data_IF_189245590542
#
_entry.id   IF_189245590542
#
_cell.length_a   1.000
_cell.length_b   1.000
_cell.length_c   1.000
_cell.angle_alpha   90.00
_cell.angle_beta   90.00
_cell.angle_gamma   90.00
#
_symmetry.space_group_name_H-M   'P 1'
#
loop_
_entity.id
_entity.type
_entity.pdbx_description
1 polymer ?
#
# COMPACT_ATOMS: atom_id res chain seq x y z
N UNK A 1 23.15 12.49 -28.07
CA UNK A 1 22.32 11.17 -28.50
C UNK A 1 21.72 11.29 -27.14
N UNK A 2 20.46 11.37 -27.33
CA UNK A 2 19.43 11.19 -25.94
C UNK A 2 19.59 9.16 -25.92
N UNK A 3 20.18 9.04 -24.56
CA UNK A 3 20.38 7.41 -24.63
C UNK A 3 19.00 7.30 -24.65
N UNK A 4 18.62 5.78 -24.76
CA UNK A 4 17.40 5.13 -24.50
C UNK A 4 16.63 5.02 -23.23
N UNK A 5 15.63 5.46 -22.49
CA UNK A 5 15.87 4.93 -20.98
C UNK A 5 15.07 3.61 -21.20
N UNK A 6 16.01 2.84 -20.18
CA UNK A 6 15.85 1.28 -19.99
C UNK A 6 14.45 0.92 -19.59
N UNK A 7 14.35 1.63 -18.79
CA UNK A 7 12.82 1.31 -17.40
C UNK A 7 12.56 2.83 -17.50
N UNK A 8 11.22 2.61 -17.49
CA UNK A 8 10.22 4.02 -16.93
C UNK A 8 9.35 3.09 -15.89
N UNK A 9 9.30 4.05 -14.76
CA UNK A 9 9.05 3.60 -13.48
C UNK A 9 7.56 4.87 -13.23
N UNK A 10 6.40 4.14 -13.72
CA UNK A 10 5.34 5.59 -13.06
C UNK A 10 4.70 5.18 -11.32
N UNK A 11 5.01 6.13 -10.72
CA UNK A 11 4.33 5.93 -9.64
C UNK A 11 5.48 6.14 -8.78
N UNK A 12 6.07 6.91 -8.25
CA UNK A 12 6.95 6.97 -6.84
C UNK A 12 6.72 6.60 -4.71
N UNK A 13 5.50 6.02 -5.28
CA UNK A 13 5.30 5.14 -3.82
C UNK A 13 5.92 4.40 -3.78
N UNK A 14 5.32 2.93 -2.40
CA UNK A 14 6.63 2.25 -1.95
C UNK A 14 6.92 1.25 -3.21
N UNK A 15 5.40 0.68 -3.45
CA UNK A 15 5.54 -0.04 -4.89
C UNK A 15 6.82 0.26 -5.94
N UNK A 16 6.75 1.13 -6.60
CA UNK A 16 7.55 1.83 -7.63
C UNK A 16 9.30 2.14 -6.93
N UNK A 17 9.00 2.56 -5.60
CA UNK A 17 10.21 2.86 -5.23
C UNK A 17 11.35 1.63 -4.95
N UNK A 18 10.33 0.64 -4.59
CA UNK A 18 11.03 -1.14 -4.28
C UNK A 18 11.19 -0.97 -5.51
N UNK A 19 10.30 -1.32 -6.80
CA UNK A 19 11.04 -1.95 -8.14
C UNK A 19 12.16 -0.87 -8.76
N UNK A 20 12.44 0.41 -8.39
CA UNK A 20 13.57 0.91 -8.70
C UNK A 20 14.51 0.85 -7.82
N UNK A 21 14.60 0.30 -6.45
CA UNK A 21 15.75 -0.11 -6.13
C UNK A 21 16.26 -1.19 -6.10
N UNK A 22 15.52 -2.55 -6.81
CA UNK A 22 15.50 -3.85 -6.63
C UNK A 22 15.99 -3.68 -8.32
N UNK A 23 15.69 -2.92 -9.76
CA UNK A 23 16.42 -2.84 -10.50
C UNK A 23 17.72 -2.12 -10.71
N UNK A 24 18.27 -1.28 -9.50
CA UNK A 24 19.44 -0.84 -9.39
C UNK A 24 20.23 -2.04 -8.73
N UNK A 25 19.66 -3.00 -8.09
CA UNK A 25 21.04 -4.06 -7.50
C UNK A 25 21.08 -4.93 -8.57
N UNK A 26 20.02 -5.23 -9.65
CA UNK A 26 20.00 -6.01 -10.61
C UNK A 26 21.18 -5.60 -11.87
N UNK A 27 21.46 -4.10 -11.45
CA UNK A 27 22.46 -3.60 -12.43
C UNK A 27 21.87 -2.67 -13.34
N UNK A 28 20.86 -2.25 -13.42
CA UNK A 28 19.90 -2.45 -14.42
C UNK A 28 20.44 -0.57 -14.54
N UNK A 29 20.24 -0.12 -15.84
CA UNK A 29 20.79 1.38 -15.74
C UNK A 29 19.81 2.24 -16.73
N UNK A 30 19.95 3.40 -16.36
CA UNK A 30 18.97 4.42 -17.11
C UNK A 30 17.50 4.05 -16.80
N UNK A 31 17.03 4.02 -15.18
CA UNK A 31 15.78 3.99 -14.89
C UNK A 31 15.06 5.32 -14.39
N UNK A 32 14.28 5.82 -15.07
CA UNK A 32 13.42 7.18 -14.83
C UNK A 32 12.84 6.51 -13.89
N UNK A 33 12.10 6.98 -12.90
CA UNK A 33 10.97 7.24 -11.96
C UNK A 33 10.08 8.21 -12.10
N UNK A 34 8.99 8.42 -12.21
CA UNK A 34 8.33 9.60 -12.81
C UNK A 34 7.35 9.76 -11.76
N UNK A 35 7.36 11.28 -11.08
CA UNK A 35 6.20 11.19 -9.75
C UNK A 35 5.17 12.31 -10.23
N UNK A 36 3.85 12.64 -9.83
CA UNK A 36 3.00 14.31 -10.16
C UNK A 36 3.55 14.90 -8.74
N UNK A 37 3.89 14.44 -7.42
CA UNK A 37 4.07 15.22 -6.77
C UNK A 37 5.51 14.63 -5.95
N UNK A 38 5.75 14.38 -5.09
CA UNK A 38 7.03 14.11 -3.79
C UNK A 38 6.84 12.50 -3.85
N UNK A 39 8.08 11.18 -3.74
CA UNK A 39 8.18 10.30 -3.29
C UNK A 39 7.53 10.08 -2.43
N UNK A 40 6.85 9.01 -2.28
CA UNK A 40 6.00 8.41 -1.30
C UNK A 40 4.26 9.43 -0.64
N UNK A 41 4.49 10.51 -0.96
CA UNK A 41 3.33 11.48 -0.65
C UNK A 41 2.03 11.35 -2.45
N UNK A 42 2.43 11.58 -3.31
CA UNK A 42 1.86 11.74 -4.61
C UNK A 42 1.68 13.57 -4.58
N UNK A 43 0.99 13.74 -5.76
CA UNK A 43 0.43 15.55 -5.73
C UNK A 43 -0.43 15.73 -4.09
N UNK A 44 0.45 16.88 -3.95
CA UNK A 44 -0.68 17.77 -2.64
C UNK A 44 -1.66 19.07 -3.44
N UNK A 45 -1.18 18.75 -4.80
CA UNK A 45 -1.98 19.92 -5.79
C UNK A 45 -3.19 19.42 -6.12
N UNK A 46 -5.14 19.55 -5.85
CA UNK A 46 -5.90 18.72 -6.14
C UNK A 46 -5.71 19.04 -7.86
N UNK A 47 -5.94 18.05 -8.61
CA UNK A 47 -6.23 18.03 -10.13
C UNK A 47 -7.44 18.81 -10.41
N UNK A 48 -7.30 20.45 -10.91
CA UNK A 48 -8.58 20.73 -11.09
C UNK A 48 -8.44 20.72 -12.37
N UNK A 49 -9.28 19.72 -13.01
CA UNK A 49 -10.21 19.30 -13.93
C UNK A 49 -11.27 18.64 -14.10
N UNK A 50 -12.30 19.21 -15.39
CA UNK A 50 -13.53 18.62 -15.35
C UNK A 50 -14.94 19.07 -14.44
N UNK A 51 -14.83 20.22 -14.20
CA UNK A 51 -16.33 21.02 -13.94
C UNK A 51 -17.42 20.63 -15.00
N UNK A 52 -18.30 19.56 -14.41
CA UNK A 52 -19.22 19.38 -15.23
C UNK A 52 -19.81 20.71 -14.50
N UNK A 53 -20.88 21.76 -14.94
CA UNK A 53 -21.39 22.40 -14.82
C UNK A 53 -22.91 22.00 -13.88
N UNK A 54 -23.68 22.99 -12.98
CA UNK A 54 -24.76 22.48 -12.50
C UNK A 54 -25.61 21.05 -11.95
N UNK A 55 -24.76 20.99 -10.71
CA UNK A 55 -25.82 21.61 -9.21
C UNK A 55 -25.21 21.30 -7.74
N UNK A 56 -25.12 22.32 -7.28
CA UNK A 56 -25.18 22.93 -6.05
C UNK A 56 -25.38 21.68 -5.03
N UNK A 57 -25.18 20.70 -4.73
CA UNK A 57 -25.17 19.75 -3.83
C UNK A 57 -23.69 19.56 -2.70
N UNK A 58 -23.43 19.83 -1.63
CA UNK A 58 -22.35 19.40 -1.17
C UNK A 58 -21.92 18.14 -1.04
N UNK A 59 -21.24 17.59 -2.12
CA UNK A 59 -21.27 15.92 -2.71
C UNK A 59 -21.04 16.38 -4.64
N UNK A 60 -21.12 17.02 -5.42
CA UNK A 60 -21.40 17.41 -6.73
C UNK A 60 -19.94 17.06 -7.85
N UNK A 61 -18.75 17.93 -7.06
CA UNK A 61 -17.74 17.84 -7.54
C UNK A 61 -16.86 16.35 -7.36
N UNK A 62 -16.51 15.98 -8.30
CA UNK A 62 -16.10 14.55 -8.46
C UNK A 62 -14.49 15.33 -8.21
N UNK A 63 -13.93 14.80 -7.19
CA UNK A 63 -12.50 15.01 -6.91
C UNK A 63 -11.50 14.18 -7.16
N UNK A 64 -10.87 14.21 -8.11
CA UNK A 64 -9.83 12.94 -8.63
C UNK A 64 -8.64 12.86 -7.54
N UNK A 65 -8.95 11.31 -6.99
CA UNK A 65 -7.70 10.68 -6.49
C UNK A 65 -6.30 11.25 -6.68
N UNK A 66 -5.91 12.16 -5.77
CA UNK A 66 -4.57 12.76 -6.11
C UNK A 66 -3.04 12.32 -5.40
N UNK A 67 -3.64 11.57 -3.90
CA UNK A 67 -2.80 11.59 -2.45
C UNK A 67 -2.15 9.91 -2.83
N UNK A 68 -1.10 10.09 -2.90
CA UNK A 68 -0.65 8.58 -2.94
C UNK A 68 -1.39 7.61 -1.11
N UNK A 69 -1.61 6.54 -1.83
CA UNK A 69 -2.09 5.55 -0.63
C UNK A 69 -0.32 5.23 0.36
N UNK A 70 0.34 5.66 -0.02
CA UNK A 70 1.69 5.85 0.99
C UNK A 70 1.68 6.77 1.78
N UNK A 71 1.27 7.90 1.17
CA UNK A 71 1.19 9.22 2.03
C UNK A 71 0.49 9.13 3.53
N UNK A 72 1.59 9.57 4.68
CA UNK A 72 1.59 9.56 6.38
C UNK A 72 1.07 11.01 6.16
N UNK A 73 0.23 11.13 7.45
CA UNK A 73 0.06 12.10 8.35
C UNK A 73 1.41 13.00 8.38
N UNK A 74 1.89 14.60 8.79
CA UNK A 74 2.43 15.02 9.49
C UNK A 74 3.27 14.13 11.10
N UNK A 75 1.72 14.25 11.63
CA UNK A 75 2.07 13.77 13.50
C UNK A 75 1.71 12.53 12.82
N UNK A 76 2.14 11.43 13.54
CA UNK A 76 1.55 10.04 13.88
C UNK A 76 2.14 9.55 12.66
N UNK A 77 3.16 9.78 12.13
CA UNK A 77 3.27 9.03 10.41
C UNK A 77 3.98 7.71 10.73
N UNK A 78 4.42 7.14 11.53
CA UNK A 78 4.75 6.08 11.43
C UNK A 78 3.66 5.06 11.57
N UNK A 79 3.41 4.49 10.67
CA UNK A 79 2.04 3.98 10.29
C UNK A 79 1.48 2.81 9.58
N UNK A 80 2.17 2.58 8.53
CA UNK A 80 1.85 1.42 7.52
C UNK A 80 2.43 0.21 7.94
N UNK A 81 1.02 -0.77 8.11
CA UNK A 81 1.28 -2.29 7.96
C UNK A 81 2.23 -2.83 7.71
N UNK A 82 3.02 -3.60 7.77
CA UNK A 82 3.92 -4.83 7.05
C UNK A 82 3.42 -6.12 8.27
N UNK A 83 2.46 -6.58 7.46
CA UNK A 83 2.06 -7.82 7.69
C UNK A 83 1.42 -9.02 7.29
N UNK A 84 1.56 -10.31 7.70
CA UNK A 84 1.42 -11.77 7.17
C UNK A 84 0.15 -12.25 6.92
N UNK A 85 -1.22 -11.54 6.60
CA UNK A 85 -2.19 -11.56 6.58
C UNK A 85 -2.96 -11.10 5.20
N UNK A 86 -4.06 -11.96 4.69
CA UNK A 86 -5.22 -11.66 3.85
C UNK A 86 -5.56 -10.38 3.82
N UNK A 87 -6.09 -9.82 2.44
CA UNK A 87 -7.05 -8.86 3.07
C UNK A 87 -8.33 -9.33 3.22
N UNK A 88 -9.13 -10.71 3.28
CA UNK A 88 -10.14 -10.82 3.80
C UNK A 88 -10.01 -11.77 4.89
N UNK A 89 -11.13 -13.02 5.23
CA UNK A 89 -10.62 -13.81 6.57
C UNK A 89 -9.65 -15.06 5.50
N UNK A 90 -9.09 -15.89 6.34
CA UNK A 90 -8.13 -16.99 5.62
C UNK A 90 -9.64 -18.25 4.67
N UNK A 91 -11.07 -18.28 5.36
CA UNK A 91 -11.86 -19.08 4.67
C UNK A 91 -12.18 -18.78 3.41
N UNK A 92 -12.37 -17.31 2.97
CA UNK A 92 -12.96 -16.48 2.07
C UNK A 92 -11.77 -16.84 1.02
N UNK A 93 -10.73 -16.53 1.74
CA UNK A 93 -9.25 -16.45 0.69
C UNK A 93 -8.94 -17.86 0.17
N UNK A 94 -9.33 -19.17 0.68
CA UNK A 94 -9.06 -20.34 0.42
C UNK A 94 -10.22 -20.84 -0.45
N UNK A 95 -11.33 -20.45 0.11
CA UNK A 95 -12.51 -20.11 -1.36
C UNK A 95 -12.54 -20.21 -2.54
N UNK A 96 -11.38 -18.34 -2.72
CA UNK A 96 -11.01 -18.50 -3.70
C UNK A 96 -10.19 -18.91 -4.59
N UNK A 97 -8.90 -19.13 -3.74
CA UNK A 97 -7.58 -19.54 -4.27
C UNK A 97 -7.35 -20.43 -3.77
N UNK A 98 -7.85 -21.72 -3.05
CA UNK A 98 -7.21 -22.79 -2.85
C UNK A 98 -6.12 -22.87 -1.29
N UNK A 99 -6.18 -24.02 -0.86
CA UNK A 99 -5.22 -23.97 0.17
C UNK A 99 -4.27 -23.79 0.05
N UNK A 100 -3.56 -24.18 -1.28
CA UNK A 100 -2.44 -24.14 -1.87
C UNK A 100 -1.87 -22.45 -2.03
N UNK A 101 -3.18 -21.74 -2.62
CA UNK A 101 -2.91 -20.02 -2.90
C UNK A 101 -2.89 -19.24 -1.77
N UNK A 102 -3.66 -20.02 -0.87
CA UNK A 102 -3.44 -19.25 0.66
C UNK A 102 -2.14 -19.66 1.25
N UNK A 103 -1.53 -20.71 1.27
CA UNK A 103 -0.10 -20.98 1.66
C UNK A 103 0.99 -20.28 0.97
N UNK A 104 0.95 -20.03 -0.12
CA UNK A 104 2.10 -19.28 -1.54
C UNK A 104 2.01 -17.78 -1.14
N UNK A 105 0.14 -17.64 -0.41
CA UNK A 105 -0.04 -16.22 -0.07
C UNK A 105 0.75 -15.59 0.80
N UNK A 106 0.97 -17.05 2.16
CA UNK A 106 1.09 -16.32 3.22
C UNK A 106 2.97 -16.19 3.20
N UNK A 107 3.42 -16.98 2.29
CA UNK A 107 4.83 -17.13 2.27
C UNK A 107 4.96 -16.15 1.15
N UNK A 108 4.43 -14.90 0.14
CA UNK A 108 4.65 -14.13 -0.34
C UNK A 108 4.83 -12.95 1.25
N UNK A 109 3.80 -12.71 1.41
CA UNK A 109 4.01 -11.88 2.29
C UNK A 109 5.22 -11.94 3.35
N UNK A 110 5.41 -13.30 4.07
CA UNK A 110 6.45 -13.25 5.27
C UNK A 110 7.91 -13.45 4.11
N UNK A 111 8.38 -13.34 3.21
CA UNK A 111 9.03 -13.14 2.50
C UNK A 111 9.39 -11.42 2.07
N UNK A 112 8.07 -11.21 1.76
CA UNK A 112 8.06 -9.73 1.86
C UNK A 112 8.24 -8.74 2.90
N UNK A 113 7.85 -9.23 3.93
CA UNK A 113 7.99 -8.34 5.40
C UNK A 113 9.33 -8.71 5.65
N UNK A 114 10.13 -9.62 5.42
CA UNK A 114 11.43 -9.85 6.19
C UNK A 114 12.40 -9.03 5.19
N UNK A 115 12.05 -9.09 3.46
CA UNK A 115 13.23 -8.33 2.49
C UNK A 115 12.55 -6.71 3.12
N UNK A 116 11.79 -6.88 3.40
CA UNK A 116 10.99 -4.66 3.77
C UNK A 116 11.99 -4.47 5.11
N UNK A 117 12.06 -5.44 5.98
CA UNK A 117 12.84 -4.88 7.52
C UNK A 117 14.34 -4.87 6.97
N UNK A 118 14.89 -5.96 6.35
CA UNK A 118 15.86 -5.91 6.13
C UNK A 118 16.69 -4.65 5.32
N UNK A 119 15.94 -4.42 4.27
CA UNK A 119 16.01 -2.68 3.75
C UNK A 119 15.78 -2.33 4.48
N UNK A 120 14.64 -1.57 4.92
CA UNK A 120 14.51 -0.99 5.70
C UNK A 120 15.77 -0.32 6.61
N UNK A 121 15.95 -1.04 7.22
CA UNK A 121 17.05 -1.40 8.62
C UNK A 121 18.54 -0.98 7.74
N UNK A 122 18.71 -1.28 6.57
CA UNK A 122 20.09 -0.16 6.07
C UNK A 122 19.94 0.69 5.39
N UNK A 123 18.68 1.78 4.95
CA UNK A 123 18.32 2.57 4.46
C UNK A 123 17.88 3.83 5.26
N UNK A 124 17.14 3.32 6.03
CA UNK A 124 16.51 4.02 6.75
C UNK A 124 17.22 4.94 7.42
N UNK A 125 17.19 6.76 7.38
CA UNK A 125 18.16 7.54 8.29
C UNK A 125 17.78 7.28 9.98
N UNK A 126 16.80 6.74 10.50
CA UNK A 126 16.41 6.56 12.09
C UNK A 126 15.30 5.24 11.99
N UNK A 127 16.35 3.76 11.32
CA UNK A 127 15.57 2.78 11.20
C UNK A 127 14.85 2.38 12.44
N UNK A 128 14.90 2.64 13.76
CA UNK A 128 14.55 2.32 15.22
C UNK A 128 13.59 3.23 15.25
N UNK A 129 13.15 3.92 15.01
CA UNK A 129 12.22 5.30 15.24
C UNK A 129 11.03 4.55 13.97
N UNK A 130 11.16 4.83 13.18
CA UNK A 130 10.52 4.88 11.87
C UNK A 130 9.98 3.20 11.10
N UNK A 131 11.02 2.56 11.61
CA UNK A 131 10.35 0.61 11.54
C UNK A 131 10.02 0.11 12.91
N UNK A 132 9.18 0.07 13.39
CA UNK A 132 8.76 -0.21 14.75
C UNK A 132 8.31 -1.80 14.85
N UNK A 133 8.90 -3.01 14.85
CA UNK A 133 8.77 -4.18 15.16
C UNK A 133 8.09 -5.11 16.30
N UNK A 134 7.25 -4.24 16.69
CA UNK A 134 6.22 -4.78 17.80
C UNK A 134 5.58 -5.92 17.49
N UNK A 135 4.93 -6.22 16.07
CA UNK A 135 4.23 -6.97 16.49
C UNK A 135 3.01 -6.39 15.48
N UNK A 136 1.49 -7.04 15.60
CA UNK A 136 0.51 -6.70 14.86
C UNK A 136 -0.45 -7.40 16.32
N UNK A 137 -1.53 -7.09 16.17
CA UNK A 137 -2.56 -7.79 17.27
C UNK A 137 -3.91 -7.96 16.35
N UNK A 138 -4.53 -9.27 16.05
CA UNK A 138 -5.64 -9.19 15.06
C UNK A 138 -6.72 -9.32 16.62
N UNK A 139 -8.16 -8.63 16.49
CA UNK A 139 -8.59 -8.47 17.36
C UNK A 139 -10.35 -8.71 17.32
N UNK A 140 -11.00 -9.27 18.04
CA UNK A 140 -12.41 -9.83 18.09
C UNK A 140 -12.78 -9.62 19.48
N UNK A 141 -14.42 -9.11 18.90
CA UNK A 141 -15.48 -8.90 19.87
C UNK A 141 -15.59 -10.76 20.48
N UNK A 142 -16.44 -10.58 21.78
CA UNK A 142 -17.05 -11.45 22.28
C UNK A 142 -17.87 -12.49 21.20
N UNK A 143 -18.82 -12.15 20.84
CA UNK A 143 -20.19 -12.63 19.37
C UNK A 143 -18.94 -12.79 18.74
N UNK A 144 -17.88 -13.01 17.99
CA UNK A 144 -17.04 -13.46 16.78
C UNK A 144 -16.02 -14.72 17.26
N UNK A 145 -16.09 -14.42 18.88
CA UNK A 145 -14.93 -15.92 19.01
C UNK A 145 -14.72 -17.35 18.44
N UNK A 146 -15.80 -17.56 17.92
CA UNK A 146 -15.76 -19.31 17.61
C UNK A 146 -14.98 -18.61 16.00
N UNK A 147 -15.73 -17.72 15.16
CA UNK A 147 -15.13 -17.80 13.60
C UNK A 147 -13.76 -17.30 14.17
N UNK A 148 -13.80 -16.56 14.96
CA UNK A 148 -11.47 -15.96 15.21
C UNK A 148 -11.13 -17.24 15.25
N UNK A 149 -11.28 -18.02 16.10
CA UNK A 149 -10.88 -19.52 16.35
C UNK A 149 -10.77 -20.09 14.92
N UNK A 150 -11.72 -20.31 14.87
CA UNK A 150 -11.58 -20.88 13.56
C UNK A 150 -10.42 -20.10 12.32
N UNK A 151 -10.42 -18.91 12.56
CA UNK A 151 -9.17 -18.28 11.58
C UNK A 151 -7.81 -18.26 11.98
N UNK A 152 -7.78 -18.29 13.63
CA UNK A 152 -6.54 -18.89 14.13
C UNK A 152 -5.88 -20.46 13.77
N UNK A 153 -7.16 -21.38 13.77
CA UNK A 153 -6.34 -22.82 13.30
C UNK A 153 -5.88 -22.89 11.94
N UNK A 154 -6.91 -22.20 11.08
CA UNK A 154 -6.82 -21.98 9.54
C UNK A 154 -5.20 -21.53 9.61
N UNK A 155 -5.02 -20.11 10.06
CA UNK A 155 -3.48 -19.90 10.05
C UNK A 155 -2.26 -20.66 10.33
N UNK A 156 -2.62 -21.36 11.21
CA UNK A 156 -1.67 -21.97 12.18
C UNK A 156 -1.51 -23.39 10.69
N UNK A 157 -2.61 -24.20 10.00
CA UNK A 157 -2.34 -24.89 9.13
C UNK A 157 -1.39 -24.59 7.98
N UNK A 158 -1.91 -23.06 7.19
CA UNK A 158 -1.29 -22.54 6.41
C UNK A 158 0.07 -22.12 6.22
N UNK A 159 0.75 -22.47 7.53
CA UNK A 159 2.36 -21.86 7.51
C UNK A 159 2.53 -20.87 9.05
N UNK A 160 1.47 -20.30 9.32
CA UNK A 160 1.62 -19.15 10.33
C UNK A 160 2.29 -19.77 11.76
N UNK A 161 3.08 -20.34 11.80
CA UNK A 161 3.41 -21.68 13.02
C UNK A 161 3.80 -20.62 14.14
N UNK A 162 4.27 -19.02 14.32
CA UNK A 162 4.46 -18.27 15.42
C UNK A 162 3.58 -17.58 15.91
N UNK A 163 2.26 -17.75 15.53
CA UNK A 163 0.99 -16.72 15.94
C UNK A 163 0.84 -17.49 17.01
N UNK A 164 0.34 -16.52 18.15
CA UNK A 164 -0.24 -16.50 19.09
C UNK A 164 -2.31 -16.47 19.92
N UNK A 165 -2.87 -17.45 20.55
CA UNK A 165 -3.85 -17.02 20.55
C UNK A 165 -3.97 -16.24 21.85
N UNK A 166 -4.83 -15.08 21.91
CA UNK A 166 -4.61 -14.00 23.11
C UNK A 166 -6.03 -14.09 23.80
N UNK A 167 -5.70 -14.12 25.18
CA UNK A 167 -6.92 -14.56 25.99
C UNK A 167 -7.28 -13.08 26.62
N UNK A 168 -8.91 -12.73 26.75
CA UNK A 168 -8.76 -11.26 27.21
C UNK A 168 -8.17 -10.34 28.17
N UNK A 169 -7.47 -11.43 29.43
CA UNK A 169 -6.90 -11.51 30.13
C UNK A 169 -5.35 -10.36 29.99
N UNK A 170 -5.11 -11.00 29.02
CA UNK A 170 -3.51 -10.83 28.23
C UNK A 170 -4.00 -9.11 27.24
N UNK A 171 -5.08 -9.26 26.85
CA UNK A 171 -5.44 -7.70 26.13
C UNK A 171 -5.64 -6.93 27.08
N UNK A 172 -6.14 -6.83 28.02
CA UNK A 172 -6.37 -5.90 29.38
C UNK A 172 -4.85 -5.19 29.81
N UNK A 173 -3.96 -6.11 29.53
CA UNK A 173 -2.68 -5.67 30.25
C UNK A 173 -1.98 -5.08 29.40
N UNK A 174 -1.83 -5.29 27.87
CA UNK A 174 -1.27 -5.00 26.77
C UNK A 174 -1.46 -3.26 26.26
N UNK A 175 -0.41 -2.48 26.61
CA UNK A 175 -0.18 -0.93 26.56
C UNK A 175 -0.82 -0.69 24.89
N UNK A 176 -1.40 0.65 25.47
CA UNK A 176 -2.27 1.02 23.87
C UNK A 176 -3.82 -0.01 23.41
N UNK A 177 -3.64 -1.32 23.91
CA UNK A 177 -5.06 -1.92 23.31
C UNK A 177 -6.53 -1.38 24.01
N UNK A 178 -7.14 -1.21 23.46
CA UNK A 178 -8.72 -0.86 23.25
C UNK A 178 -9.43 -1.84 24.87
N UNK A 179 -9.91 -1.86 25.98
CA UNK A 179 -10.94 -2.79 26.46
C UNK A 179 -11.75 -3.19 26.34
N UNK A 180 -12.26 -3.14 25.26
CA UNK A 180 -13.63 -3.59 24.13
C UNK A 180 -13.56 -5.25 23.84
N UNK A 181 -12.18 -5.36 23.55
CA UNK A 181 -12.00 -6.80 22.73
C UNK A 181 -11.95 -7.80 23.93
N UNK A 182 -12.28 -9.17 23.25
CA UNK A 182 -12.27 -10.17 24.06
C UNK A 182 -10.92 -10.71 23.62
N UNK A 183 -10.82 -11.62 22.42
CA UNK A 183 -9.85 -12.12 22.13
C UNK A 183 -8.78 -11.70 21.12
N UNK A 184 -7.52 -12.01 20.92
CA UNK A 184 -6.59 -11.73 19.68
C UNK A 184 -5.91 -12.57 18.79
N UNK A 185 -5.09 -12.65 17.71
CA UNK A 185 -4.07 -13.75 17.44
C UNK A 185 -3.16 -12.42 16.91
N UNK A 186 -2.24 -12.83 17.80
CA UNK A 186 -0.81 -12.05 18.05
C UNK A 186 0.14 -12.59 16.87
N UNK A 187 0.66 -11.51 15.92
CA UNK A 187 1.58 -11.54 15.09
C UNK A 187 2.83 -11.13 15.18
N UNK A 188 4.18 -11.75 15.93
CA UNK A 188 5.08 -11.53 16.71
C UNK A 188 5.95 -10.64 15.83
N UNK A 189 5.92 -10.80 14.57
CA UNK A 189 7.15 -10.39 13.18
C UNK A 189 6.57 -9.53 12.73
N UNK A 190 5.27 -8.94 12.99
CA UNK A 190 4.90 -7.85 11.85
C UNK A 190 5.26 -6.66 12.55
N UNK A 191 5.30 -5.34 11.86
CA UNK A 191 5.36 -4.03 11.99
C UNK A 191 4.90 -3.26 11.29
N UNK A 192 5.50 -1.83 11.75
CA UNK A 192 4.58 -0.55 11.63
C UNK A 192 6.10 0.46 10.72
N UNK A 193 5.54 0.87 9.70
CA UNK A 193 6.95 1.76 8.85
C UNK A 193 6.38 3.06 8.42
N UNK A 194 6.92 3.74 8.60
CA UNK A 194 6.82 5.25 7.88
C UNK A 194 7.09 5.08 6.18
N UNK A 195 5.94 4.41 5.45
CA UNK A 195 5.91 4.21 4.03
C UNK A 195 6.22 5.49 3.51
N UNK A 196 6.20 6.76 3.68
CA UNK A 196 6.91 8.14 2.50
C UNK A 196 7.87 8.24 3.20
N UNK A 197 9.04 8.20 3.76
CA UNK A 197 10.15 8.16 4.47
C UNK A 197 10.61 6.68 3.81
N UNK A 198 10.37 5.59 3.92
CA UNK A 198 10.67 4.89 3.68
C UNK A 198 11.27 4.34 1.77
N UNK A 199 9.81 4.75 0.99
CA UNK A 199 9.63 5.16 -0.73
C UNK A 199 10.63 6.54 -1.06
N UNK A 200 11.19 7.83 -0.08
CA UNK A 200 12.29 8.14 -0.62
C UNK A 200 13.20 7.96 -0.14
N UNK A 201 13.90 7.02 0.92
CA UNK A 201 14.73 6.58 0.88
C UNK A 201 15.09 5.38 0.30
N UNK A 202 14.28 4.51 -0.66
CA UNK A 202 15.00 3.75 -1.62
C UNK A 202 15.04 4.23 -2.26
N UNK A 203 14.38 5.21 -2.96
CA UNK A 203 15.05 6.04 -4.04
C UNK A 203 16.49 6.93 -4.07
N UNK A 204 16.35 7.15 -2.89
CA UNK A 204 17.92 7.99 -2.45
C UNK A 204 18.92 7.02 -2.89
N UNK A 205 18.59 5.59 -1.98
CA UNK A 205 19.52 4.88 -2.07
C UNK A 205 20.09 4.05 -3.80
N UNK A 206 18.99 3.84 -4.24
CA UNK A 206 19.03 3.80 -5.61
C UNK A 206 19.41 4.53 -6.69
N UNK A 207 19.42 6.14 -6.59
CA UNK A 207 20.16 7.06 -7.01
C UNK A 207 21.33 6.94 -6.81
N UNK A 208 22.02 7.02 -5.70
CA UNK A 208 23.02 6.45 -5.54
C UNK A 208 24.16 5.64 -5.65
N UNK A 209 23.36 4.33 -6.33
CA UNK A 209 23.91 3.51 -7.02
C UNK A 209 24.34 4.08 -8.54
N UNK A 210 24.14 5.41 -9.12
CA UNK A 210 24.09 5.86 -10.31
C UNK A 210 23.07 4.98 -11.34
N UNK A 211 21.66 4.45 -10.92
CA UNK A 211 20.77 3.65 -11.92
C UNK A 211 19.74 4.56 -12.43
N UNK A 212 19.04 5.10 -10.98
CA UNK A 212 18.32 5.87 -11.75
C UNK A 212 18.24 7.45 -11.38
N UNK A 213 17.30 7.87 -12.02
CA UNK A 213 17.38 8.98 -12.23
C UNK A 213 15.66 9.52 -11.48
N UNK A 214 15.00 10.58 -10.96
CA UNK A 214 13.86 10.76 -10.38
C UNK A 214 13.46 12.15 -10.72
N UNK A 215 12.29 11.88 -11.29
CA UNK A 215 11.72 13.52 -11.82
C UNK A 215 10.24 13.37 -10.79
N UNK A 216 10.58 14.20 -9.97
CA UNK A 216 9.31 14.36 -9.02
C UNK A 216 8.88 15.65 -9.59
N UNK A 217 7.33 16.17 -9.02
CA UNK A 217 6.14 17.11 -9.44
C UNK A 217 5.96 17.45 -11.20
N UNK A 218 6.29 16.04 -11.75
CA UNK A 218 5.85 15.82 -13.39
C UNK A 218 5.06 16.12 -13.78
N UNK A 219 4.09 16.53 -15.06
CA UNK A 219 2.60 15.66 -15.67
C UNK A 219 2.25 15.03 -15.27
N UNK A 220 1.02 14.63 -15.20
CA UNK A 220 0.73 13.63 -15.29
C UNK A 220 0.86 12.32 -15.92
N UNK A 221 1.50 11.47 -15.56
CA UNK A 221 1.32 10.47 -17.23
C UNK A 221 -0.53 9.77 -17.21
N UNK A 222 -0.96 10.51 -18.28
CA UNK A 222 -1.99 9.95 -18.92
C UNK A 222 -2.19 8.19 -19.69
N UNK A 223 -0.97 8.25 -20.27
CA UNK A 223 -1.16 6.75 -21.30
C UNK A 223 0.14 6.09 -21.18
N UNK A 224 -0.15 4.67 -21.18
CA UNK A 224 1.03 3.80 -21.43
C UNK A 224 0.94 2.39 -22.56
N UNK A 225 1.66 2.34 -23.35
CA UNK A 225 1.47 1.67 -23.99
C UNK A 225 2.48 0.88 -24.55
N UNK A 226 2.59 -0.16 -25.52
CA UNK A 226 3.20 -0.95 -25.94
C UNK A 226 3.10 -0.96 -27.64
N UNK A 227 4.26 0.02 -28.33
CA UNK A 227 3.83 0.24 -29.47
C UNK A 227 5.21 -0.21 -30.78
N UNK A 228 4.79 -0.50 -31.82
CA UNK A 228 6.24 -0.87 -32.56
C UNK A 228 7.39 0.00 -32.78
N UNK A 229 8.23 -0.37 -32.91
CA UNK A 229 9.90 0.35 -32.68
C UNK A 229 10.13 1.36 -34.15
N UNK A 230 9.05 0.69 -35.13
CA UNK A 230 8.71 1.95 -36.36
C UNK A 230 7.88 3.10 -35.79
N UNK A 231 6.92 3.29 -35.15
CA UNK A 231 6.52 4.22 -34.78
C UNK A 231 7.21 5.02 -33.29
N UNK A 232 8.19 4.64 -32.68
CA UNK A 232 9.20 5.67 -31.95
C UNK A 232 9.65 6.64 -33.18
N UNK A 233 10.09 7.61 -32.05
CA UNK A 233 10.78 9.03 -32.52
C UNK A 233 11.80 8.89 -32.84
N UNK A 234 12.68 7.85 -32.22
CA UNK A 234 13.82 7.02 -32.44
C UNK A 234 14.27 5.71 -32.90
N UNK A 235 13.98 5.36 -34.13
CA UNK A 235 13.40 3.98 -34.71
C UNK A 235 15.28 3.54 -34.14
N UNK A 236 15.85 4.24 -34.48
CA UNK A 236 17.47 3.58 -34.57
C UNK A 236 18.21 2.91 -33.73
N UNK A 237 17.59 3.26 -32.54
CA UNK A 237 18.19 2.85 -30.71
C UNK A 237 17.45 0.93 -30.89
N UNK A 238 16.50 0.36 -31.44
CA UNK A 238 15.55 -0.57 -31.68
C UNK A 238 15.73 -1.42 -32.86
N UNK A 239 15.25 -2.58 -32.73
CA UNK A 239 15.83 -3.20 -34.01
C UNK A 239 14.43 -3.12 -34.76
N UNK A 240 14.15 -3.87 -36.17
CA UNK A 240 13.05 -2.99 -36.76
C UNK A 240 11.81 -4.22 -36.23
N UNK A 241 11.97 -4.90 -36.15
CA UNK A 241 11.12 -6.04 -35.33
C UNK A 241 10.57 -5.77 -33.46
N UNK A 242 11.15 -4.88 -33.06
CA UNK A 242 11.38 -4.81 -31.82
C UNK A 242 10.02 -3.95 -31.42
N UNK A 243 9.49 -3.95 -30.34
CA UNK A 243 8.45 -3.13 -29.52
C UNK A 243 8.85 -2.24 -28.44
N UNK A 244 8.47 -0.72 -28.09
CA UNK A 244 9.13 -0.54 -27.03
C UNK A 244 7.67 0.31 -26.31
N UNK A 245 7.99 0.41 -24.99
CA UNK A 245 7.27 0.95 -24.21
C UNK A 245 7.27 2.83 -24.36
N UNK A 246 6.02 3.12 -24.73
CA UNK A 246 5.27 4.79 -24.75
C UNK A 246 4.94 4.93 -23.56
N UNK A 247 5.20 5.98 -22.71
CA UNK A 247 4.96 6.21 -21.87
C UNK A 247 4.43 7.81 -22.21
N UNK A 248 3.24 8.56 -22.00
CA UNK A 248 2.67 9.90 -22.20
C UNK A 248 2.26 10.59 -20.97
N UNK A 249 2.74 12.02 -20.83
CA UNK A 249 2.61 12.82 -20.05
C UNK A 249 1.13 13.88 -20.41
N UNK A 250 0.53 14.58 -19.66
CA UNK A 250 -0.35 15.20 -19.67
C UNK A 250 0.03 16.59 -20.60
N UNK A 251 1.39 16.94 -20.06
CA UNK A 251 1.76 18.12 -21.11
C UNK A 251 1.78 17.78 -22.46
N UNK A 252 1.72 16.51 -22.79
CA UNK A 252 2.45 16.01 -24.47
C UNK A 252 3.49 15.42 -24.52
N UNK A 253 4.72 15.74 -22.88
CA UNK A 253 6.08 14.97 -23.23
C UNK A 253 5.75 13.41 -23.52
N UNK A 254 7.08 12.64 -24.29
CA UNK A 254 6.55 11.28 -25.35
C UNK A 254 8.28 10.56 -24.85
N UNK A 255 7.48 9.65 -23.61
CA UNK A 255 8.99 9.32 -23.27
C UNK A 255 9.07 7.26 -23.50
N UNK A 256 10.01 7.40 -24.58
CA UNK A 256 10.15 5.77 -25.10
C UNK A 256 11.23 4.57 -24.12
N UNK A 257 11.06 3.78 -23.80
CA UNK A 257 11.91 2.70 -23.20
C UNK A 257 11.73 1.54 -23.53
N UNK A 258 12.55 0.50 -23.40
CA UNK A 258 12.53 -0.92 -23.36
C UNK A 258 11.67 -1.41 -22.40
N UNK A 259 10.86 -1.43 -21.31
CA UNK A 259 9.91 -1.48 -20.41
C UNK A 259 9.28 0.09 -19.65
N UNK A 260 7.92 -0.45 -19.50
CA UNK A 260 7.54 0.44 -17.84
C UNK A 260 7.25 -0.47 -17.03
N UNK A 261 7.14 0.27 -15.77
CA UNK A 261 7.06 -0.36 -14.59
C UNK A 261 5.78 0.62 -14.12
N UNK A 262 4.33 0.07 -14.30
CA UNK A 262 3.32 1.08 -13.45
C UNK A 262 2.64 1.12 -12.17
N UNK A 263 2.86 1.58 -11.79
CA UNK A 263 3.08 1.25 -9.83
C UNK A 263 2.28 2.60 -8.90
N UNK A 264 1.09 2.80 -9.86
CA UNK A 264 0.23 4.11 -9.54
C UNK A 264 -0.25 3.57 -7.87
N UNK A 265 -0.36 2.45 -7.90
CA UNK A 265 -1.75 2.16 -6.84
C UNK A 265 -3.22 2.20 -7.72
N UNK A 266 -4.00 3.34 -6.39
CA UNK A 266 -5.48 3.32 -7.75
C UNK A 266 -4.87 4.86 -8.20
N UNK A 267 -4.11 5.11 -8.82
CA UNK A 267 -3.77 6.56 -8.96
C UNK A 267 -3.87 6.18 -10.76
N UNK A 268 -3.80 5.12 -11.29
CA UNK A 268 -3.86 5.46 -13.02
C UNK A 268 -4.76 4.33 -13.25
N UNK A 269 -6.30 4.89 -13.69
CA UNK A 269 -7.62 4.13 -13.98
C UNK A 269 -7.74 3.66 -15.78
N UNK A 270 -7.25 4.59 -15.92
CA UNK A 270 -7.36 4.58 -17.86
C UNK A 270 -6.98 3.54 -18.63
N UNK A 271 -5.91 2.56 -18.18
CA UNK A 271 -5.19 1.67 -18.46
C UNK A 271 -6.44 0.41 -19.35
N UNK A 272 -6.61 0.50 -20.64
CA UNK A 272 -7.98 -0.57 -20.99
C UNK A 272 -7.97 -2.18 -20.58
N UNK A 273 -6.19 -1.92 -20.13
CA UNK A 273 -6.01 -3.46 -20.10
C UNK A 273 -6.44 -3.93 -18.58
N UNK A 274 -6.16 -3.03 -17.25
CA UNK A 274 -6.75 -3.04 -16.13
C UNK A 274 -8.45 -3.11 -15.67
N UNK A 275 -9.22 -2.79 -17.53
CA UNK A 275 -10.47 -2.48 -16.79
C UNK A 275 -10.91 -3.94 -16.32
N UNK A 276 -11.39 -3.11 -15.04
CA UNK A 276 -12.59 -4.25 -14.22
C UNK A 276 -11.59 -5.10 -13.24
N UNK A 277 -10.24 -5.27 -13.44
CA UNK A 277 -9.33 -5.90 -12.71
C UNK A 277 -9.00 -4.99 -11.68
N UNK A 278 -8.45 -3.60 -11.61
CA UNK A 278 -7.95 -2.64 -10.15
C UNK A 278 -9.26 -1.24 -10.02
N UNK A 279 -9.78 -1.63 -8.67
CA UNK A 279 -10.96 -0.97 -8.52
C UNK A 279 -9.72 -0.18 -7.64
N UNK A 280 -10.22 1.40 -7.76
CA UNK A 280 -9.42 2.51 -6.61
C UNK A 280 -10.62 2.55 -5.70
N UNK A 281 -9.74 2.95 -4.64
CA UNK A 281 -10.22 2.83 -3.19
C UNK A 281 -10.17 3.78 -2.50
N UNK A 282 -10.82 4.97 -1.48
CA UNK A 282 -10.25 5.30 -0.52
C UNK A 282 -9.89 4.84 0.40
N UNK A 283 -8.83 5.60 1.21
CA UNK A 283 -8.29 4.92 2.72
C UNK A 283 -8.03 6.41 3.26
N UNK A 284 -8.96 6.14 4.51
CA UNK A 284 -9.29 7.70 5.65
C UNK A 284 -7.92 7.22 6.98
N UNK A 285 -7.22 8.19 7.18
CA UNK A 285 -6.32 8.34 8.53
C UNK A 285 -6.71 9.19 9.41
N UNK A 286 -7.07 9.36 10.41
CA UNK A 286 -7.17 9.77 11.91
C UNK A 286 -6.18 10.27 12.77
N UNK A 287 -5.78 11.57 13.08
CA UNK A 287 -4.80 10.93 14.11
C UNK A 287 -5.60 11.92 15.25
N UNK A 288 -5.69 11.23 16.49
CA UNK A 288 -6.51 11.83 18.07
C UNK A 288 -5.24 11.83 19.05
N UNK A 289 -5.21 13.08 19.17
CA UNK A 289 -3.67 13.31 20.12
C UNK A 289 -4.07 13.07 21.65
N UNK A 290 -3.14 12.51 22.17
CA UNK A 290 -3.70 12.36 23.86
C UNK A 290 -3.55 13.78 24.45
N UNK A 291 -4.83 13.82 25.34
CA UNK A 291 -4.71 15.18 25.90
C UNK A 291 -3.57 15.60 26.61
N UNK A 292 -2.68 14.95 26.78
CA UNK A 292 -1.32 15.53 27.45
C UNK A 292 -0.43 15.68 26.57
N UNK A 293 -0.02 15.41 25.18
CA UNK A 293 0.43 15.72 24.34
C UNK A 293 0.79 16.71 23.70
N UNK A 294 2.00 17.56 23.66
CA UNK A 294 2.71 18.64 24.03
C UNK A 294 3.95 18.73 23.60
N UNK A 295 5.19 19.37 22.68
CA UNK A 295 6.20 18.94 22.13
C UNK A 295 7.18 18.76 23.63
N UNK A 296 7.14 19.55 24.66
CA UNK A 296 7.69 18.84 26.04
C UNK A 296 7.45 17.34 26.01
N UNK A 297 6.10 16.77 26.41
CA UNK A 297 5.71 15.59 26.82
C UNK A 297 6.37 14.69 25.72
N UNK A 298 6.36 15.18 24.61
CA UNK A 298 7.13 13.81 23.44
C UNK A 298 8.14 13.72 23.61
N UNK A 299 9.24 15.03 24.03
CA UNK A 299 10.83 15.21 23.59
C UNK A 299 11.13 14.08 24.91
N UNK A 300 9.84 14.08 26.17
CA UNK A 300 10.28 13.75 27.56
C UNK A 300 10.91 12.13 26.98
N UNK A 301 11.89 11.72 28.07
CA UNK A 301 12.40 10.63 27.95
C UNK A 301 11.00 9.06 28.53
N UNK A 302 10.15 9.61 28.88
CA UNK A 302 9.20 8.62 29.24
C UNK A 302 8.99 8.00 27.80
N UNK A 303 8.38 6.40 28.47
CA UNK A 303 7.87 5.56 27.65
C UNK A 303 6.06 5.97 27.27
N UNK A 304 5.62 6.74 28.68
CA UNK A 304 4.54 6.54 29.04
C UNK A 304 3.68 7.65 29.19
N UNK A 305 2.46 8.24 28.95
CA UNK A 305 1.98 9.50 29.84
C UNK A 305 2.01 9.23 31.18
N UNK A 306 1.16 10.57 31.66
CA UNK A 306 1.18 10.21 33.40
C UNK A 306 -0.11 9.51 33.58
N UNK A 307 -0.70 8.95 32.68
CA UNK A 307 -1.71 8.26 33.01
C UNK A 307 -1.55 6.38 32.86
N UNK A 308 -0.22 6.50 32.12
CA UNK A 308 0.63 5.45 32.00
C UNK A 308 0.08 4.75 30.43
N UNK A 309 -0.90 5.68 30.24
CA UNK A 309 -0.67 5.34 28.10
C UNK A 309 0.50 5.47 27.52
N UNK A 310 0.64 4.44 26.69
CA UNK A 310 2.05 4.06 25.84
C UNK A 310 2.23 5.24 24.58
N UNK A 311 3.26 5.92 24.65
CA UNK A 311 3.64 7.04 23.49
C UNK A 311 3.56 5.91 22.31
N UNK A 312 3.98 4.97 22.08
CA UNK A 312 4.35 3.84 21.27
C UNK A 312 3.50 2.52 21.28
N UNK A 313 2.44 1.69 20.64
CA UNK A 313 2.30 0.49 20.40
C UNK A 313 2.18 -0.21 19.57
N UNK A 314 2.04 -1.64 19.56
CA UNK A 314 2.06 -2.42 18.42
C UNK A 314 0.89 -1.74 17.67
N UNK A 315 0.94 -2.89 16.46
CA UNK A 315 -0.26 -2.14 15.20
C UNK A 315 -1.49 -3.16 15.75
N UNK A 316 -2.99 -2.96 15.82
CA UNK A 316 -4.11 -3.65 16.25
C UNK A 316 -4.82 -3.13 15.24
N UNK A 317 -5.98 -4.45 14.91
CA UNK A 317 -6.87 -4.56 13.71
C UNK A 317 -7.66 -5.79 13.74
N UNK A 318 -9.22 -4.92 13.80
CA UNK A 318 -10.28 -5.50 13.88
C UNK A 318 -10.39 -6.60 13.29
N UNK A 319 -11.44 -8.04 13.75
CA UNK A 319 -12.05 -9.16 13.32
C UNK A 319 -12.68 -8.41 11.99
N UNK A 320 -12.87 -8.73 10.60
CA UNK A 320 -13.62 -8.39 9.50
C UNK A 320 -13.14 -6.76 8.73
N UNK A 321 -11.94 -6.25 9.22
CA UNK A 321 -11.09 -5.82 8.84
C UNK A 321 -11.84 -3.91 8.59
N UNK A 322 -12.35 -4.10 9.45
CA UNK A 322 -13.12 -2.51 9.97
C UNK A 322 -12.75 -1.27 9.72
N UNK A 323 -11.48 -1.92 10.79
CA UNK A 323 -10.31 -0.43 11.60
C UNK A 323 -8.95 -1.15 11.74
N UNK A 324 -7.72 -0.44 11.59
CA UNK A 324 -6.56 -0.62 11.94
C UNK A 324 -6.11 0.59 12.77
N UNK A 325 -5.13 0.59 13.84
CA UNK A 325 -5.05 2.21 14.48
C UNK A 325 -3.40 1.22 15.49
N UNK A 326 -2.81 2.46 15.97
CA UNK A 326 -1.77 2.43 16.97
C UNK A 326 -1.57 3.71 17.51
N UNK A 327 -0.73 3.77 19.06
CA UNK A 327 -0.44 4.12 19.63
C UNK A 327 1.00 5.13 19.04
N UNK A 328 1.27 6.34 18.24
CA UNK A 328 2.27 6.60 17.67
C UNK A 328 2.31 8.05 18.42
N UNK A 329 3.26 8.39 18.60
CA UNK A 329 4.00 9.96 18.77
C UNK A 329 2.75 11.00 19.25
N UNK A 330 2.60 10.12 20.49
CA UNK A 330 1.36 10.89 21.37
C UNK A 330 0.13 10.63 21.02
N UNK A 331 -0.26 10.58 20.27
CA UNK A 331 -1.52 9.83 19.35
C UNK A 331 -1.90 8.70 19.15
N UNK A 332 -3.64 8.34 19.49
CA UNK A 332 -4.19 7.37 18.36
C UNK A 332 -4.05 7.67 16.96
N UNK A 333 -3.27 7.03 15.97
CA UNK A 333 -3.44 6.92 14.68
C UNK A 333 -4.26 5.79 14.35
N UNK A 334 -6.06 5.74 13.31
CA UNK A 334 -6.59 4.78 12.98
C UNK A 334 -6.98 5.33 11.88
N UNK A 335 -7.16 4.16 10.67
CA UNK A 335 -7.50 3.83 9.53
C UNK A 335 -8.40 2.85 9.13
N UNK A 336 -9.16 2.90 8.39
CA UNK A 336 -10.42 2.51 8.39
C UNK A 336 -11.82 2.74 7.35
N UNK A 337 -13.15 2.73 7.25
CA UNK A 337 -14.04 2.64 6.21
C UNK A 337 -13.25 2.99 4.86
N UNK A 338 -12.46 1.93 4.48
CA UNK A 338 -11.54 2.03 3.29
C UNK A 338 -12.04 1.55 2.01
N UNK A 339 -13.50 0.81 2.03
CA UNK A 339 -13.92 -0.42 0.80
C UNK A 339 -14.59 1.09 0.34
N UNK A 340 -14.73 2.06 0.47
CA UNK A 340 -15.69 2.99 -0.77
C UNK A 340 -14.87 2.96 -1.82
N UNK A 341 -15.43 3.06 -3.16
CA UNK A 341 -14.95 3.12 -4.70
C UNK A 341 -14.26 4.60 -4.49
N UNK A 342 -13.26 4.92 -4.92
CA UNK A 342 -12.38 6.42 -5.57
C UNK A 342 -13.05 6.40 -6.82
N UNK A 343 -14.11 6.20 -7.55
CA UNK A 343 -14.95 6.48 -8.17
C UNK A 343 -15.82 7.20 -7.70
N UNK A 344 -16.47 7.73 -6.53
CA UNK A 344 -17.13 8.29 -5.81
C UNK A 344 -16.21 9.38 -4.63
N UNK A 345 -16.70 11.06 -4.88
CA UNK A 345 -16.38 11.89 -3.88
C UNK A 345 -16.11 11.22 -2.59
N UNK A 346 -14.82 11.62 -1.94
CA UNK A 346 -14.11 10.73 -0.96
C UNK A 346 -15.01 10.92 0.40
N UNK A 347 -16.11 11.98 0.60
CA UNK A 347 -16.78 12.10 1.68
C UNK A 347 -15.83 12.36 3.23
N UNK A 348 -14.58 12.50 3.05
CA UNK A 348 -13.09 13.01 3.97
C UNK A 348 -13.94 13.38 5.16
N UNK A 349 -14.47 14.56 5.20
CA UNK A 349 -14.88 15.03 6.66
C UNK A 349 -15.79 14.22 7.12
N UNK A 350 -16.71 13.01 6.97
CA UNK A 350 -17.79 13.10 7.78
C UNK A 350 -16.76 11.38 7.83
N UNK A 351 -16.40 10.35 7.03
CA UNK A 351 -15.60 9.61 7.17
C UNK A 351 -14.59 9.74 8.73
N UNK A 352 -14.21 11.08 8.65
CA UNK A 352 -12.18 10.60 9.66
C UNK A 352 -13.33 11.60 10.96
N UNK A 353 -14.72 11.75 10.68
CA UNK A 353 -15.15 12.33 11.92
C UNK A 353 -16.11 11.34 13.15
N UNK A 354 -16.32 10.02 12.03
CA UNK A 354 -16.51 8.64 12.52
C UNK A 354 -15.66 7.94 13.26
N UNK A 355 -14.57 7.81 12.41
CA UNK A 355 -13.07 7.57 12.59
C UNK A 355 -12.73 8.16 14.24
N UNK A 356 -12.87 9.29 14.32
CA UNK A 356 -11.98 10.02 15.59
C UNK A 356 -13.30 9.72 16.64
N UNK A 357 -14.64 9.57 16.55
CA UNK A 357 -15.54 9.17 17.49
C UNK A 357 -15.35 7.57 17.68
N UNK A 358 -14.90 6.70 16.82
CA UNK A 358 -14.91 5.47 17.54
C UNK A 358 -13.46 5.21 18.30
N UNK A 359 -12.69 6.63 17.92
CA UNK A 359 -10.91 6.26 18.70
C UNK A 359 -12.06 6.78 20.61
N UNK A 360 -13.03 7.85 20.26
CA UNK A 360 -13.11 8.02 21.58
C UNK A 360 -13.82 7.35 22.06
N UNK A 361 -14.97 6.42 21.82
CA UNK A 361 -15.41 5.32 22.15
C UNK A 361 -14.81 4.57 22.75
N UNK A 362 -13.51 4.01 21.71
CA UNK A 362 -12.87 2.87 21.62
C UNK A 362 -11.82 3.22 23.30
N UNK A 363 -11.52 4.18 23.77
CA UNK A 363 -10.41 4.92 24.70
C UNK A 363 -10.93 6.11 25.56
N UNK A 364 -12.74 5.37 25.94
CA UNK A 364 -13.10 6.45 26.54
C UNK A 364 -12.59 7.02 28.06
N UNK A 365 -11.98 6.13 28.75
CA UNK A 365 -10.98 6.06 29.90
C UNK A 365 -9.88 7.59 29.64
N UNK A 366 -9.37 7.76 28.33
CA UNK A 366 -8.27 8.51 28.16
C UNK A 366 -8.85 9.60 27.39
N UNK A 367 -9.86 9.39 26.45
CA UNK A 367 -10.42 10.79 25.63
C UNK A 367 -12.33 10.89 26.27
N UNK A 368 -12.12 11.84 26.98
CA UNK A 368 -13.59 12.88 27.18
C UNK A 368 -14.76 12.19 26.08
N UNK A 369 -16.24 12.09 26.87
CA UNK A 369 -17.01 11.59 25.76
C UNK A 369 -17.99 13.06 25.67
N UNK A 370 -18.23 12.60 24.46
CA UNK A 370 -18.48 14.02 23.70
C UNK A 370 -19.05 15.08 23.43
N UNK A 371 -20.17 15.15 24.89
CA UNK A 371 -21.36 15.50 25.35
C UNK A 371 -21.27 16.88 25.81
N UNK A 372 -19.74 17.95 24.98
CA UNK A 372 -20.13 19.40 24.60
C UNK A 372 -18.60 19.88 23.43
N UNK A 373 -17.49 18.81 23.19
CA UNK A 373 -16.64 19.50 22.76
C UNK A 373 -16.18 18.45 21.55
N UNK A 374 -16.07 18.38 20.32
CA UNK A 374 -15.24 17.81 19.21
C UNK A 374 -14.25 17.61 19.50
N UNK A 375 -13.30 16.59 19.98
CA UNK A 375 -12.36 16.49 20.09
C UNK A 375 -11.03 16.92 19.04
N UNK A 376 -10.22 17.72 18.88
CA UNK A 376 -9.17 17.86 18.19
C UNK A 376 -8.87 16.82 17.34
N UNK A 377 -9.00 16.72 16.38
CA UNK A 377 -8.35 15.76 14.91
C UNK A 377 -7.51 16.08 13.86
N UNK A 378 -5.98 15.47 13.48
CA UNK A 378 -5.55 15.71 12.08
C UNK A 378 -6.24 14.35 11.65
N UNK A 379 -6.66 14.40 10.35
CA UNK A 379 -6.76 13.58 8.89
C UNK A 379 -6.46 14.18 7.63
N UNK A 380 -5.99 12.71 7.00
CA UNK A 380 -5.75 12.51 5.53
C UNK A 380 -6.24 11.07 4.99
N UNK A 381 -6.55 11.49 3.52
CA UNK A 381 -6.88 10.57 2.58
C UNK A 381 -5.60 10.02 2.10
N UNK A 382 -5.88 8.69 1.33
CA UNK A 382 -4.95 8.43 0.36
C UNK A 382 -5.74 7.51 -0.35
N UNK A 383 -5.35 7.39 -1.98
CA UNK A 383 -5.62 6.11 -2.11
C UNK A 383 -5.13 4.91 -2.60
N UNK A 384 -6.00 3.92 -2.67
CA UNK A 384 -4.85 2.89 -2.82
C UNK A 384 -5.81 1.89 -4.15
N UNK A 385 -5.39 0.68 -4.54
CA UNK A 385 -6.18 -0.37 -5.91
C UNK A 385 -6.64 -1.63 -4.97
N UNK A 386 -7.81 -2.03 -4.84
CA UNK A 386 -8.21 -3.52 -5.08
C UNK A 386 -8.35 -4.56 -6.30
N UNK A 387 -8.09 -5.45 -5.99
CA UNK A 387 -8.90 -6.65 -6.88
C UNK A 387 -9.42 -7.11 -6.61
N UNK A 388 -10.36 -8.23 -7.55
CA UNK A 388 -11.75 -9.06 -7.09
C UNK A 388 -11.45 -10.16 -6.47
N UNK A 389 -9.95 -10.31 -6.49
CA UNK A 389 -9.39 -11.53 -5.53
C UNK A 389 -8.83 -11.22 -4.73
N UNK A 390 -8.51 -9.98 -4.18
CA UNK A 390 -7.59 -9.86 -3.01
C UNK A 390 -5.77 -10.17 -2.88
N UNK A 391 -5.68 -10.22 -4.04
CA UNK A 391 -4.36 -10.40 -4.41
C UNK A 391 -3.47 -9.65 -5.78
N UNK A 392 -2.27 -8.75 -5.41
CA UNK A 392 -1.60 -8.01 -6.70
C UNK A 392 -1.68 -8.27 -7.66
N UNK A 393 -1.72 -7.66 -8.77
CA UNK A 393 -1.43 -7.92 -10.22
C UNK A 393 -0.21 -7.18 -10.75
N UNK A 394 0.64 -8.77 -10.76
CA UNK A 394 2.23 -8.46 -11.32
C UNK A 394 1.83 -8.54 -12.47
N UNK A 395 3.26 -8.38 -13.31
CA UNK A 395 3.61 -8.59 -14.41
C UNK A 395 2.93 -8.11 -16.15
N UNK A 396 2.90 -9.06 -17.04
CA UNK A 396 2.52 -8.24 -18.40
C UNK A 396 1.73 -9.30 -19.08
N UNK A 397 0.71 -8.43 -19.74
CA UNK A 397 -0.70 -8.93 -19.94
C UNK A 397 -0.42 -9.77 -21.19
N UNK A 398 0.52 -9.95 -21.83
CA UNK A 398 1.66 -10.69 -23.02
C UNK A 398 3.23 -10.69 -22.82
N UNK A 399 3.34 -11.62 -23.40
CA UNK A 399 4.78 -11.80 -23.73
C UNK A 399 5.33 -10.23 -24.36
N UNK A 400 4.60 -9.85 -25.55
CA UNK A 400 5.51 -9.03 -26.42
C UNK A 400 4.88 -7.52 -25.73
N UNK A 401 4.19 -7.35 -24.55
CA UNK A 401 4.03 -6.47 -23.46
C UNK A 401 4.87 -5.72 -23.03
N UNK A 402 5.18 -4.12 -23.24
CA UNK A 402 6.28 -3.67 -22.47
C UNK A 402 6.12 -3.07 -21.63
N UNK A 403 4.81 -3.19 -21.01
CA UNK A 403 3.97 -2.73 -19.55
C UNK A 403 3.99 -3.45 -18.43
N UNK A 404 4.47 -3.62 -17.51
CA UNK A 404 4.20 -4.06 -16.11
C UNK A 404 4.23 -3.94 -15.12
N UNK A 405 2.78 -4.48 -15.23
CA UNK A 405 2.13 -3.89 -13.84
C UNK A 405 2.82 -4.37 -12.58
N UNK A 406 2.46 -3.35 -11.40
CA UNK A 406 2.71 -3.82 -9.73
C UNK A 406 1.79 -3.04 -8.82
N UNK A 407 0.44 -3.40 -9.21
CA UNK A 407 -0.83 -2.97 -8.90
C UNK A 407 -1.40 -3.43 -7.55
N UNK A 408 -2.23 -3.11 -7.42
CA UNK A 408 -3.74 -4.29 -6.58
C UNK A 408 -3.09 -4.83 -5.00
N UNK A 409 -2.74 -3.10 -3.50
CA UNK A 409 -2.51 -3.38 -3.18
C UNK A 409 -3.52 -4.06 -1.75
N UNK A 410 -4.69 -3.89 -2.48
CA UNK A 410 -6.04 -4.34 -1.45
C UNK A 410 -5.87 -3.75 0.12
N UNK A 411 -5.06 -2.63 0.32
CA UNK A 411 -5.20 -2.35 1.56
C UNK A 411 -4.07 -2.54 2.64
N UNK A 412 -3.67 -3.97 2.36
CA UNK A 412 -2.85 -4.74 2.73
C UNK A 412 -1.16 -4.66 2.49
N UNK A 413 -0.86 -3.65 1.59
CA UNK A 413 0.10 -4.85 0.76
C UNK A 413 1.10 -4.07 0.68
N UNK A 414 1.95 -3.53 1.92
CA UNK A 414 2.85 -2.91 2.10
C UNK A 414 4.29 -4.32 1.84
N UNK A 415 3.55 -4.97 2.69
CA UNK A 415 4.95 -6.36 2.77
C UNK A 415 4.73 -7.64 1.39
N UNK A 416 3.60 -7.44 0.66
CA UNK A 416 3.57 -8.00 -0.61
C UNK A 416 4.04 -7.21 -1.95
N UNK A 417 3.78 -5.97 -1.85
CA UNK A 417 4.36 -4.78 -2.84
C UNK A 417 6.11 -5.02 -2.43
N UNK A 418 6.48 -5.42 -1.48
CA UNK A 418 8.00 -5.58 -1.27
C UNK A 418 8.08 -6.50 -2.04
N UNK A 419 7.67 -7.72 -1.53
CA UNK A 419 7.89 -9.20 -2.30
C UNK A 419 8.10 -9.08 -3.61
N UNK A 420 6.64 -8.61 -4.12
CA UNK A 420 6.93 -8.56 -5.27
C UNK A 420 7.27 -7.09 -6.63
N UNK A 421 7.86 -6.33 -5.84
CA UNK A 421 8.88 -5.77 -6.20
C UNK A 421 10.13 -6.73 -6.69
N UNK A 422 10.58 -7.58 -5.60
CA UNK A 422 11.77 -8.09 -6.30
C UNK A 422 11.88 -9.02 -7.54
N UNK A 423 10.48 -9.25 -7.90
CA UNK A 423 10.41 -9.98 -9.38
C UNK A 423 10.27 -9.60 -10.33
N UNK A 424 10.51 -8.02 -10.54
CA UNK A 424 10.57 -6.92 -11.31
C UNK A 424 11.71 -6.99 -12.20
N UNK A 425 13.15 -7.36 -11.66
CA UNK A 425 14.51 -7.40 -12.30
C UNK A 425 14.04 -8.66 -13.52
N UNK A 426 13.30 -9.78 -12.96
CA UNK A 426 13.27 -11.11 -13.24
C UNK A 426 11.73 -11.09 -14.72
N UNK A 427 11.14 -10.55 -14.44
CA UNK A 427 9.66 -10.01 -15.34
C UNK A 427 9.89 -9.23 -15.95
N UNK A 428 11.46 -8.18 -16.62
CA UNK A 428 11.37 -7.97 -17.29
C UNK A 428 13.07 -7.95 -18.05
N UNK A 429 13.56 -9.68 -17.30
CA UNK A 429 14.48 -10.27 -18.12
C UNK A 429 15.90 -9.83 -17.84
N UNK A 430 16.33 -8.82 -16.84
CA UNK A 430 17.25 -8.47 -16.25
C UNK A 430 17.76 -9.81 -15.38
N UNK A 431 17.76 -10.52 -15.24
CA UNK A 431 17.78 -11.51 -14.21
C UNK A 431 16.90 -12.81 -14.20
N UNK A 432 17.64 -14.24 -14.25
CA UNK A 432 16.58 -15.48 -14.16
C UNK A 432 15.74 -15.00 -13.09
N UNK A 433 14.81 -15.50 -12.82
CA UNK A 433 13.92 -15.55 -11.61
C UNK A 433 14.29 -16.82 -10.88
N UNK A 434 13.99 -16.99 -9.87
CA UNK A 434 14.65 -18.52 -9.16
C UNK A 434 13.44 -19.63 -9.30
N UNK A 435 13.13 -20.42 -8.86
CA UNK A 435 11.78 -21.64 -9.30
C UNK A 435 11.18 -21.67 -8.13
N UNK A 436 11.42 -20.79 -7.04
CA UNK A 436 10.15 -20.26 -5.86
C UNK A 436 9.65 -19.13 -6.21
N UNK A 437 10.64 -17.84 -6.94
CA UNK A 437 9.99 -16.93 -7.50
C UNK A 437 8.93 -16.97 -8.56
N UNK A 438 9.09 -18.12 -9.25
CA UNK A 438 8.22 -18.58 -10.83
C UNK A 438 6.62 -19.37 -10.29
N UNK A 439 7.39 -20.28 -9.17
CA UNK A 439 6.24 -20.53 -8.82
C UNK A 439 5.10 -19.73 -7.74
N UNK A 440 5.83 -18.82 -7.11
CA UNK A 440 4.67 -17.76 -6.38
C UNK A 440 4.08 -16.64 -7.38
N UNK A 441 5.08 -16.04 -8.22
CA UNK A 441 3.97 -15.25 -9.36
C UNK A 441 3.14 -15.94 -10.29
N UNK A 442 2.95 -17.09 -10.13
CA UNK A 442 1.87 -17.86 -10.65
C UNK A 442 0.61 -16.93 -9.94
N UNK A 443 0.11 -16.78 -8.50
CA UNK A 443 -0.49 -16.52 -7.48
C UNK A 443 -0.86 -14.73 -8.13
N UNK A 444 0.38 -14.04 -8.06
CA UNK A 444 -0.01 -12.77 -8.50
C UNK A 444 -0.06 -12.10 -9.81
N UNK A 445 0.10 -13.43 -10.50
CA UNK A 445 0.40 -12.99 -11.83
C UNK A 445 -0.80 -12.21 -12.83
N UNK A 446 -0.61 -10.60 -13.30
CA UNK A 446 -1.71 -9.90 -13.83
C UNK A 446 -2.44 -11.19 -14.69
N UNK A 447 -1.79 -11.89 -15.65
CA UNK A 447 -2.44 -13.14 -16.23
C UNK A 447 -3.52 -14.06 -16.02
N UNK A 448 -3.24 -14.02 -14.91
CA UNK A 448 -4.64 -15.18 -13.90
C UNK A 448 -6.13 -14.77 -14.49
N UNK A 449 -6.16 -12.87 -14.80
CA UNK A 449 -7.13 -12.59 -15.63
C UNK A 449 -7.55 -12.48 -16.73
N UNK A 450 -6.80 -12.98 -17.34
CA UNK A 450 -6.34 -13.24 -19.25
C UNK A 450 -7.64 -13.96 -19.64
N UNK A 451 -8.00 -15.07 -18.77
CA UNK A 451 -9.07 -15.67 -19.39
C UNK A 451 -10.00 -15.40 -18.96
N UNK A 452 -10.60 -13.62 -18.61
CA UNK A 452 -11.78 -13.00 -18.54
C UNK A 452 -12.85 -12.93 -20.19
N UNK A 453 -11.67 -12.20 -20.90
CA UNK A 453 -11.97 -11.28 -22.25
C UNK A 453 -12.84 -12.39 -23.09
N UNK A 454 -12.85 -13.88 -22.74
CA UNK A 454 -13.42 -14.83 -23.35
C UNK A 454 -15.09 -15.13 -22.49
N UNK A 455 -14.73 -14.39 -21.97
CA UNK A 455 -15.84 -14.47 -20.55
C UNK A 455 -16.84 -12.97 -20.53
N UNK A 456 -16.29 -11.83 -20.98
CA UNK A 456 -16.66 -10.39 -21.41
C UNK A 456 -16.95 -10.27 -22.86
N UNK A 457 -16.30 -11.19 -23.51
CA UNK A 457 -16.90 -10.94 -24.86
C UNK A 457 -18.50 -11.84 -25.32
N UNK A 458 -18.95 -12.75 -24.59
CA UNK A 458 -19.85 -13.42 -24.31
C UNK A 458 -20.90 -12.60 -23.85
N UNK A 459 -20.82 -11.44 -22.92
CA UNK A 459 -21.65 -10.60 -22.31
C UNK A 459 -21.64 -9.11 -23.11
N UNK A 460 -21.12 -8.88 -24.29
CA UNK A 460 -22.02 -7.73 -24.77
C UNK A 460 -22.85 -8.59 -26.09
#
# INVERSE_FOLDING_TARGET
VMSVDNVVIVGAGVAGASAAYHLSFAGVKNVVVLDCGTAGHGSLTPVKDCTKTEEQEEGSVFQFAHRSGSAVMPSASTIKMIVRLFASSATDFIEHHGIEGAKKYIKITTSGLETEKEIASSILPNAAEQLRAFGSLYLAYEKDEAEFRKEFDILKEIGCDDIEWWEKDQLLITPGCSKKFHCGIFFPKDAIINSSVYSAALLSAATAMGAVRVVENCSPVVSVSTIPASQATCPSSFGEDETVGLTVLQDGTRMESRHIVLATGGLFTNDPNLSGIVRPCWSYLVSVPHPETTEETLDANSATFSDGVPKFSMNFFSWGFTHDWSWTEGAVRISGEDHFSALKPPRAPQRCQNLAHWTQEAYGDVFPTPEAETVPYEWQYGVYSETPDSVPVVGRTSDSSKVCYLLGCNAWGQAVLSYTATLVPGLLGYTPMTEEQSDLFELVSVRRFALLPSVLEGCK
#
